data_IF_121516125332
#
_entry.id   IF_121516125332
#
_cell.length_a   1.000
_cell.length_b   1.000
_cell.length_c   1.000
_cell.angle_alpha   90.00
_cell.angle_beta   90.00
_cell.angle_gamma   90.00
#
_symmetry.space_group_name_H-M   'P 1'
#
loop_
_entity.id
_entity.type
_entity.pdbx_description
1 polymer ?
#
# COMPACT_ATOMS: atom_id res chain seq x y z
N UNK A 1 -32.88 -29.57 -82.41
CA UNK A 1 -33.44 -28.13 -82.61
C UNK A 1 -33.59 -27.20 -81.30
N UNK A 2 -33.31 -26.18 -80.99
CA UNK A 2 -33.86 -25.19 -80.12
C UNK A 2 -33.35 -25.58 -79.05
N UNK A 3 -32.09 -24.18 -78.83
CA UNK A 3 -31.57 -23.48 -77.81
C UNK A 3 -32.92 -23.15 -76.39
N UNK A 4 -32.12 -23.20 -75.53
CA UNK A 4 -33.07 -21.95 -74.26
C UNK A 4 -31.55 -22.30 -73.75
N UNK A 5 -30.71 -20.75 -74.12
CA UNK A 5 -29.51 -20.35 -72.79
C UNK A 5 -30.75 -19.64 -71.42
N UNK A 6 -29.89 -20.12 -70.85
CA UNK A 6 -30.15 -19.40 -69.41
C UNK A 6 -29.10 -18.86 -68.50
N UNK A 7 -29.52 -17.93 -68.11
CA UNK A 7 -28.17 -16.55 -67.39
C UNK A 7 -27.43 -17.40 -66.64
N UNK A 8 -26.80 -16.77 -66.68
CA UNK A 8 -25.42 -16.61 -65.93
C UNK A 8 -25.70 -15.74 -64.43
N UNK A 9 -25.90 -16.04 -63.64
CA UNK A 9 -25.51 -15.29 -62.20
C UNK A 9 -24.66 -15.81 -61.58
N UNK A 10 -23.83 -14.12 -61.69
CA UNK A 10 -22.58 -13.95 -61.15
C UNK A 10 -22.47 -14.01 -59.47
N UNK A 11 -22.89 -14.96 -59.14
CA UNK A 11 -22.67 -14.59 -57.20
C UNK A 11 -21.27 -14.27 -56.79
N UNK A 12 -21.46 -13.09 -56.44
CA UNK A 12 -20.41 -12.38 -55.88
C UNK A 12 -20.50 -12.83 -54.56
N UNK A 13 -19.25 -13.88 -54.39
CA UNK A 13 -19.06 -13.87 -53.21
C UNK A 13 -18.26 -12.46 -52.47
N UNK A 14 -18.82 -12.01 -51.90
CA UNK A 14 -17.91 -11.08 -50.24
C UNK A 14 -17.61 -11.92 -49.31
N UNK A 15 -16.31 -11.94 -49.62
CA UNK A 15 -15.69 -12.84 -48.22
C UNK A 15 -15.79 -11.61 -46.98
N UNK A 16 -16.50 -11.65 -46.43
CA UNK A 16 -16.21 -11.06 -45.25
C UNK A 16 -14.97 -11.36 -44.43
N UNK A 17 -14.05 -10.86 -45.00
CA UNK A 17 -12.84 -11.11 -43.83
C UNK A 17 -13.20 -10.84 -42.08
N UNK A 18 -13.03 -11.58 -41.33
CA UNK A 18 -13.65 -11.88 -39.80
C UNK A 18 -11.93 -11.32 -39.60
N UNK A 19 -11.80 -9.86 -39.40
CA UNK A 19 -10.40 -9.35 -38.73
C UNK A 19 -11.10 -10.18 -37.01
N UNK A 20 -10.64 -11.54 -36.95
CA UNK A 20 -10.08 -11.57 -35.17
C UNK A 20 -9.60 -10.28 -35.03
N UNK A 21 -10.09 -9.67 -34.48
CA UNK A 21 -9.83 -8.75 -33.02
C UNK A 21 -9.33 -9.37 -32.20
N UNK A 22 -8.10 -9.82 -32.42
CA UNK A 22 -7.23 -10.47 -30.71
C UNK A 22 -7.74 -8.80 -29.94
N UNK A 23 -8.73 -9.04 -28.78
CA UNK A 23 -8.29 -8.17 -27.99
C UNK A 23 -6.76 -8.11 -27.43
N UNK A 24 -5.94 -7.17 -27.70
CA UNK A 24 -4.71 -6.69 -27.21
C UNK A 24 -4.86 -6.60 -25.80
N UNK A 25 -4.73 -7.31 -24.62
CA UNK A 25 -4.64 -7.08 -23.47
C UNK A 25 -3.75 -5.95 -23.55
N UNK A 26 -3.81 -5.02 -23.43
CA UNK A 26 -3.47 -4.01 -22.79
C UNK A 26 -3.79 -4.39 -21.20
N UNK A 27 -2.35 -4.97 -20.43
CA UNK A 27 -2.34 -4.20 -19.20
C UNK A 27 -2.49 -3.18 -18.75
N UNK A 28 -3.48 -2.48 -19.19
CA UNK A 28 -3.49 -1.05 -18.11
C UNK A 28 -2.81 -0.83 -16.96
N UNK A 29 -1.94 -0.42 -16.67
CA UNK A 29 -1.13 0.02 -15.69
C UNK A 29 -2.61 0.46 -14.55
N UNK A 30 -3.04 -0.95 -14.06
CA UNK A 30 -4.15 -0.89 -13.29
C UNK A 30 -3.59 0.53 -12.24
N UNK A 31 -3.97 1.63 -12.59
CA UNK A 31 -3.42 2.95 -10.95
C UNK A 31 -3.97 2.45 -9.94
N UNK A 32 -3.22 1.29 -9.64
CA UNK A 32 -3.37 0.82 -7.62
C UNK A 32 -2.88 1.85 -6.95
N UNK A 33 -4.30 2.27 -6.15
CA UNK A 33 -4.04 3.23 -5.38
C UNK A 33 -4.24 2.63 -3.45
N UNK A 34 -3.13 2.08 -3.42
CA UNK A 34 -3.17 1.30 -1.86
C UNK A 34 -4.19 2.14 -1.01
N UNK A 35 -3.97 3.83 -0.95
CA UNK A 35 -4.79 4.24 -0.16
C UNK A 35 -7.09 3.88 -0.26
N UNK A 36 -7.05 3.63 -1.26
CA UNK A 36 -8.37 3.06 -1.36
C UNK A 36 -8.98 1.68 -1.08
N UNK A 37 -9.12 1.61 0.44
CA UNK A 37 -9.72 0.55 1.18
C UNK A 37 -10.93 0.17 0.83
N UNK A 38 -11.66 0.50 0.06
CA UNK A 38 -12.86 0.36 -0.58
C UNK A 38 -13.05 -1.00 -1.13
N UNK A 39 -11.72 -1.48 -1.93
CA UNK A 39 -11.96 -3.08 -2.41
C UNK A 39 -11.59 -4.21 -1.08
N UNK A 40 -11.53 -3.66 -0.09
CA UNK A 40 -11.15 -4.21 1.09
C UNK A 40 -12.30 -5.01 1.64
N UNK A 41 -12.22 -6.27 2.24
CA UNK A 41 -13.66 -6.74 2.66
C UNK A 41 -13.85 -5.70 3.52
N UNK A 42 -15.50 -5.45 4.21
CA UNK A 42 -15.47 -4.90 5.46
C UNK A 42 -15.75 -5.79 7.02
N UNK A 43 -14.97 -5.32 7.63
CA UNK A 43 -14.28 -5.82 8.88
C UNK A 43 -15.08 -5.03 9.72
N UNK A 44 -15.87 -5.39 10.86
CA UNK A 44 -16.50 -4.81 11.83
C UNK A 44 -14.92 -4.55 12.83
N UNK A 45 -14.79 -3.29 13.66
CA UNK A 45 -13.94 -2.95 14.40
C UNK A 45 -14.14 -3.35 15.76
N UNK A 46 -15.02 -4.22 15.92
CA UNK A 46 -15.12 -5.46 17.51
C UNK A 46 -14.47 -6.61 17.04
N UNK A 47 -14.22 -7.14 15.70
CA UNK A 47 -13.77 -8.27 15.11
C UNK A 47 -12.25 -8.37 15.70
N UNK A 48 -11.93 -6.80 14.82
CA UNK A 48 -10.16 -6.27 14.77
C UNK A 48 -9.96 -6.34 15.79
N UNK A 49 -10.73 -6.05 17.06
CA UNK A 49 -9.92 -5.82 18.65
C UNK A 49 -10.03 -7.25 19.25
N UNK A 50 -10.86 -8.05 18.84
CA UNK A 50 -10.20 -9.56 19.18
C UNK A 50 -9.69 -10.09 18.77
N UNK A 51 -8.78 -9.69 18.00
CA UNK A 51 -7.54 -11.02 17.08
C UNK A 51 -6.23 -10.03 18.23
N UNK A 52 -5.64 -11.66 18.38
CA UNK A 52 -3.94 -11.31 18.77
C UNK A 52 -3.46 -10.78 17.93
N UNK A 53 -2.60 -9.30 18.17
CA UNK A 53 -1.65 -8.81 17.03
C UNK A 53 -0.27 -9.38 18.17
N UNK A 54 0.59 -10.05 17.08
CA UNK A 54 1.79 -10.03 17.26
C UNK A 54 3.08 -8.76 16.68
N UNK A 55 3.13 -8.93 18.24
CA UNK A 55 4.54 -7.75 17.58
C UNK A 55 5.40 -8.19 16.84
N UNK A 56 5.85 -7.29 15.96
CA UNK A 56 6.77 -7.83 14.78
C UNK A 56 8.58 -6.63 15.29
N UNK A 57 9.61 -7.38 15.30
CA UNK A 57 10.88 -6.70 15.69
C UNK A 57 11.51 -7.15 14.35
N UNK A 58 11.33 -5.30 14.54
CA UNK A 58 12.18 -4.63 13.25
C UNK A 58 13.90 -5.18 12.95
N UNK A 59 14.47 -5.84 13.86
CA UNK A 59 15.77 -7.02 13.27
C UNK A 59 15.05 -8.00 12.91
N UNK A 60 14.72 -8.57 12.75
CA UNK A 60 14.16 -9.91 12.44
C UNK A 60 12.96 -10.37 12.00
N UNK A 61 13.14 -11.33 10.69
CA UNK A 61 12.01 -11.68 9.76
C UNK A 61 10.86 -12.89 10.99
N UNK A 62 9.49 -11.86 10.88
CA UNK A 62 8.55 -12.94 11.32
C UNK A 62 8.06 -13.60 10.69
N UNK A 63 8.49 -15.00 10.75
CA UNK A 63 8.05 -16.45 10.26
C UNK A 63 6.58 -16.70 11.23
N UNK A 64 5.14 -16.59 10.10
CA UNK A 64 4.08 -17.06 10.72
C UNK A 64 3.55 -18.57 9.83
N UNK A 65 3.37 -19.45 10.25
CA UNK A 65 2.52 -20.83 9.53
C UNK A 65 1.27 -20.40 10.24
N UNK A 66 -0.15 -20.03 8.72
CA UNK A 66 -1.11 -20.27 8.81
C UNK A 66 -1.60 -21.86 8.70
N UNK A 67 -2.58 -21.97 9.30
CA UNK A 67 -2.90 -23.10 9.38
C UNK A 67 -4.41 -23.15 9.93
N UNK A 68 -5.49 -24.13 9.80
CA UNK A 68 -7.10 -24.44 10.28
C UNK A 68 -7.10 -23.83 11.94
N UNK A 69 -5.29 -24.42 12.61
CA UNK A 69 -5.80 -23.98 13.85
C UNK A 69 -5.44 -22.12 14.36
N UNK A 70 -5.04 -21.19 12.97
CA UNK A 70 -5.03 -19.98 13.39
C UNK A 70 -6.09 -19.43 13.76
N UNK A 71 -5.49 -18.17 14.20
CA UNK A 71 -7.49 -17.11 14.45
C UNK A 71 -7.83 -16.67 13.03
N UNK A 72 -9.25 -16.61 13.19
CA UNK A 72 -10.22 -16.68 12.51
C UNK A 72 -11.06 -15.56 12.27
N UNK A 73 -11.19 -14.74 11.05
CA UNK A 73 -12.50 -13.91 10.95
C UNK A 73 -13.61 -14.01 9.96
N UNK A 74 -14.51 -14.38 11.20
CA UNK A 74 -15.80 -14.96 10.34
C UNK A 74 -16.55 -13.29 9.47
N UNK A 75 -16.31 -13.24 8.94
CA UNK A 75 -16.26 -12.02 7.58
C UNK A 75 -16.56 -12.35 6.41
N UNK A 76 -17.71 -12.13 5.83
CA UNK A 76 -17.60 -12.25 4.09
C UNK A 76 -16.78 -12.05 3.67
N UNK A 77 -16.13 -13.10 2.71
CA UNK A 77 -15.43 -12.85 1.89
C UNK A 77 -13.29 -13.16 2.03
N UNK A 78 -13.78 -13.41 3.29
CA UNK A 78 -12.55 -13.89 4.14
C UNK A 78 -12.79 -15.38 4.49
N UNK A 79 -11.49 -16.24 3.53
CA UNK A 79 -11.18 -17.32 3.89
C UNK A 79 -10.51 -17.76 4.78
N UNK A 80 -10.39 -18.28 5.36
CA UNK A 80 -9.47 -19.13 6.27
C UNK A 80 -8.99 -18.65 7.62
N UNK A 81 -7.96 -18.79 8.01
CA UNK A 81 -6.64 -18.15 9.08
C UNK A 81 -6.26 -16.74 8.59
N UNK A 82 -6.14 -16.07 9.43
CA UNK A 82 -5.77 -14.66 9.17
C UNK A 82 -4.02 -14.71 9.79
N UNK A 83 -3.35 -13.86 9.32
CA UNK A 83 -2.49 -13.31 10.28
C UNK A 83 -2.28 -11.82 10.46
N UNK A 84 -2.08 -11.69 11.79
CA UNK A 84 -2.29 -10.14 12.52
C UNK A 84 -1.20 -9.63 13.04
N UNK A 85 -0.53 -8.66 12.82
CA UNK A 85 0.74 -8.10 13.00
C UNK A 85 0.82 -6.50 13.80
N UNK A 86 1.38 -6.41 15.11
CA UNK A 86 1.49 -4.67 15.15
C UNK A 86 3.36 -4.25 15.31
N UNK A 87 3.16 -3.41 14.41
CA UNK A 87 4.53 -2.70 13.71
C UNK A 87 4.55 -1.14 15.06
N UNK A 88 5.79 -1.38 15.41
CA UNK A 88 6.27 0.36 15.67
C UNK A 88 5.94 1.37 15.13
N UNK A 89 5.48 2.56 14.72
CA UNK A 89 5.51 3.33 13.67
C UNK A 89 5.85 5.00 14.22
N UNK A 90 6.70 4.97 15.34
CA UNK A 90 7.13 6.01 15.74
C UNK A 90 8.84 6.35 14.85
N UNK A 91 9.16 5.65 14.46
CA UNK A 91 10.26 5.40 13.44
C UNK A 91 10.67 6.02 12.33
N UNK A 92 9.66 6.90 11.62
CA UNK A 92 9.55 6.96 10.44
C UNK A 92 8.90 6.30 8.91
N UNK A 93 9.31 6.55 8.10
CA UNK A 93 9.02 5.58 7.14
C UNK A 93 9.51 3.81 7.28
N UNK A 94 8.47 3.37 6.87
CA UNK A 94 8.69 2.01 6.88
C UNK A 94 8.50 0.96 5.61
N UNK A 95 9.65 -0.17 5.25
CA UNK A 95 9.18 -0.54 4.39
C UNK A 95 9.11 -1.98 4.53
N UNK A 96 7.20 -2.30 4.64
CA UNK A 96 7.08 -4.21 4.70
C UNK A 96 7.76 -5.06 3.41
N UNK A 97 8.14 -6.06 3.95
CA UNK A 97 8.24 -6.80 3.17
C UNK A 97 7.40 -8.40 3.06
N UNK A 98 6.61 -8.41 2.73
CA UNK A 98 5.54 -9.85 2.80
C UNK A 98 6.34 -10.72 1.66
N UNK A 99 6.71 -12.39 2.64
CA UNK A 99 5.97 -13.16 1.39
C UNK A 99 5.56 -14.12 1.94
N UNK A 100 4.85 -14.96 1.10
CA UNK A 100 4.16 -15.86 1.11
C UNK A 100 4.87 -17.59 0.11
N UNK A 101 5.40 -18.29 0.58
CA UNK A 101 6.22 -19.12 0.22
C UNK A 101 5.39 -20.39 -0.49
N UNK A 102 5.25 -20.73 -1.65
CA UNK A 102 5.24 -22.29 -2.44
C UNK A 102 5.36 -23.37 -1.65
N UNK A 103 4.27 -24.21 -1.33
CA UNK A 103 4.71 -25.74 -1.01
C UNK A 103 4.26 -26.33 -2.08
N UNK A 104 5.81 -27.29 -1.99
CA UNK A 104 5.75 -28.58 -2.82
C UNK A 104 5.52 -28.26 -4.06
N UNK A 105 5.30 -27.12 -4.50
CA UNK A 105 4.89 -26.74 -6.26
C UNK A 105 3.48 -27.03 -6.73
N UNK A 106 3.20 -27.13 -5.65
CA UNK A 106 1.47 -27.31 -5.98
C UNK A 106 0.47 -26.33 -5.62
N UNK A 107 0.95 -25.51 -4.43
CA UNK A 107 -0.11 -24.78 -3.47
C UNK A 107 0.83 -23.43 -3.25
N UNK A 108 -0.60 -22.48 -2.65
CA UNK A 108 0.62 -21.19 -2.26
C UNK A 108 -0.83 -20.45 -1.42
N UNK A 109 -0.45 -19.94 -0.46
CA UNK A 109 -0.98 -18.58 0.04
C UNK A 109 -1.14 -17.46 -0.65
N UNK A 110 -2.07 -16.92 -0.95
CA UNK A 110 -2.26 -15.73 -1.73
C UNK A 110 -2.74 -14.64 -0.88
N UNK A 111 -2.11 -13.74 -0.24
CA UNK A 111 -1.86 -12.69 0.57
C UNK A 111 -2.81 -11.37 0.26
N UNK A 112 -3.71 -11.08 1.14
CA UNK A 112 -4.26 -9.56 0.99
C UNK A 112 -3.71 -8.95 2.57
N UNK A 113 -3.52 -7.65 2.17
CA UNK A 113 -2.99 -6.75 3.46
C UNK A 113 -3.37 -6.00 3.47
N UNK A 114 -4.43 -5.34 4.82
CA UNK A 114 -4.96 -4.45 5.70
C UNK A 114 -3.99 -3.83 6.25
N UNK A 115 -3.86 -2.67 6.10
CA UNK A 115 -2.80 -1.80 6.97
C UNK A 115 -4.29 -0.96 7.42
N UNK A 116 -4.03 -0.90 9.14
CA UNK A 116 -4.75 -0.03 9.96
C UNK A 116 -4.15 0.82 10.86
N UNK A 117 -4.57 1.84 11.44
CA UNK A 117 -3.77 2.60 12.05
C UNK A 117 -3.87 2.26 13.25
N UNK A 118 -2.91 3.14 14.37
CA UNK A 118 -3.35 2.57 15.60
C UNK A 118 -4.74 2.44 16.38
N UNK A 119 -5.43 2.92 15.62
CA UNK A 119 -6.82 2.89 16.22
C UNK A 119 -7.56 1.96 15.53
N UNK A 120 -6.92 0.80 14.72
CA UNK A 120 -7.77 0.09 14.37
C UNK A 120 -8.66 0.54 12.51
N UNK A 121 -8.21 1.52 12.54
CA UNK A 121 -9.21 2.09 11.44
C UNK A 121 -8.00 1.84 9.87
N UNK A 122 -9.41 1.73 9.00
CA UNK A 122 -8.45 1.07 7.30
C UNK A 122 -8.05 2.35 6.87
N UNK A 123 -6.93 1.91 7.07
CA UNK A 123 -5.42 2.99 6.23
C UNK A 123 -5.02 2.66 4.44
N UNK A 124 -4.91 1.42 4.39
CA UNK A 124 -4.54 0.89 2.86
C UNK A 124 -4.59 -0.02 2.78
N UNK A 125 -5.04 -0.71 1.87
CA UNK A 125 -5.30 -1.68 1.01
C UNK A 125 -4.23 -2.32 0.60
N UNK A 126 -3.72 -3.50 0.19
CA UNK A 126 -2.27 -4.22 -0.84
C UNK A 126 -3.38 -5.19 -1.13
N UNK A 127 -4.43 -5.69 -2.71
CA UNK A 127 -4.77 -6.62 -2.90
C UNK A 127 -3.96 -8.24 -3.52
N UNK A 128 -4.07 -8.87 -3.60
CA UNK A 128 -3.15 -10.58 -3.67
C UNK A 128 -2.41 -9.97 -4.94
N UNK A 129 -2.94 -9.16 -6.07
CA UNK A 129 -2.42 -8.99 -7.54
C UNK A 129 -1.48 -8.01 -7.44
N UNK A 130 -0.89 -7.83 -5.92
CA UNK A 130 -0.42 -6.86 -5.06
C UNK A 130 1.33 -7.35 -5.58
N UNK A 131 1.23 -9.30 -4.87
CA UNK A 131 2.25 -9.88 -4.63
C UNK A 131 2.58 -10.26 -5.73
N UNK A 132 3.82 -10.47 -6.16
CA UNK A 132 4.19 -11.16 -7.42
C UNK A 132 5.03 -12.40 -7.25
N UNK A 133 4.82 -13.16 -7.72
CA UNK A 133 5.63 -14.54 -8.18
C UNK A 133 7.22 -14.22 -8.51
N UNK A 134 8.20 -14.90 -7.72
CA UNK A 134 9.24 -14.59 -7.78
C UNK A 134 10.06 -15.90 -8.04
N UNK A 135 11.00 -16.42 -8.68
CA UNK A 135 11.29 -17.51 -8.56
C UNK A 135 12.37 -18.01 -7.64
N UNK A 136 12.45 -19.29 -7.79
CA UNK A 136 13.28 -19.63 -6.61
C UNK A 136 14.81 -19.37 -6.98
N UNK A 137 15.87 -18.75 -6.02
CA UNK A 137 16.65 -18.52 -5.94
C UNK A 137 17.95 -19.37 -5.29
N UNK A 138 19.15 -19.40 -5.74
CA UNK A 138 20.20 -20.36 -4.77
C UNK A 138 19.99 -20.26 -3.20
N UNK A 139 19.55 -19.20 -2.34
CA UNK A 139 19.00 -19.50 -0.94
C UNK A 139 17.66 -19.08 -0.50
N UNK A 140 16.33 -19.29 -1.21
CA UNK A 140 15.22 -19.14 -1.14
C UNK A 140 14.42 -19.86 -1.81
N UNK A 141 13.39 -20.29 -1.98
CA UNK A 141 12.31 -20.73 -2.44
C UNK A 141 11.39 -19.85 -3.50
N UNK A 142 10.81 -20.60 -3.98
CA UNK A 142 9.78 -19.86 -4.99
C UNK A 142 8.70 -19.30 -3.82
N UNK A 143 7.96 -17.68 -3.96
CA UNK A 143 7.35 -17.09 -3.06
C UNK A 143 6.17 -16.04 -3.86
N UNK A 144 5.16 -15.60 -3.33
CA UNK A 144 4.64 -14.39 -3.79
C UNK A 144 5.31 -13.75 -2.49
N UNK A 145 5.84 -12.45 -3.38
CA UNK A 145 6.36 -10.69 -2.64
C UNK A 145 5.88 -9.74 -3.10
N UNK A 146 5.77 -8.86 -1.88
CA UNK A 146 5.08 -7.48 -1.88
C UNK A 146 5.88 -6.62 -1.03
N UNK A 147 6.11 -5.55 -1.61
CA UNK A 147 7.10 -4.33 -0.45
C UNK A 147 6.19 -3.17 -0.75
N UNK A 148 5.70 -2.97 0.28
CA UNK A 148 4.65 -2.04 0.93
C UNK A 148 5.49 -1.01 1.80
N UNK A 149 5.58 0.46 1.16
CA UNK A 149 6.23 1.67 1.74
C UNK A 149 5.32 2.56 2.44
N UNK A 150 5.13 2.30 3.74
CA UNK A 150 4.64 2.95 4.40
C UNK A 150 4.78 4.62 5.39
N UNK A 151 4.29 5.42 5.63
CA UNK A 151 4.50 6.58 6.06
C UNK A 151 3.62 7.17 7.17
N UNK A 152 3.72 6.26 8.41
CA UNK A 152 2.91 6.38 9.57
C UNK A 152 3.05 7.82 9.88
N UNK A 153 1.88 8.68 10.16
CA UNK A 153 1.24 9.59 10.54
C UNK A 153 1.75 10.39 11.64
N UNK A 154 2.26 11.52 12.13
CA UNK A 154 2.49 12.25 13.05
C UNK A 154 1.62 11.90 14.05
N UNK A 155 2.06 11.14 14.95
CA UNK A 155 1.35 10.77 16.76
C UNK A 155 0.91 9.62 16.33
N UNK A 156 1.03 8.54 15.01
CA UNK A 156 1.13 7.00 15.16
C UNK A 156 2.45 6.35 16.05
N UNK A 157 2.07 5.29 17.26
CA UNK A 157 2.38 4.67 17.85
C UNK A 157 2.58 3.62 17.52
N UNK A 158 1.99 2.79 16.68
CA UNK A 158 1.86 1.66 16.10
C UNK A 158 1.13 1.53 15.17
N UNK A 159 1.29 0.82 13.99
CA UNK A 159 0.63 0.25 13.29
C UNK A 159 0.35 -1.33 13.27
N UNK A 160 -1.23 -1.28 12.55
CA UNK A 160 -1.40 -3.16 12.69
C UNK A 160 -1.61 -3.51 10.81
N UNK A 161 -1.10 -4.52 10.68
CA UNK A 161 -1.10 -5.42 9.64
C UNK A 161 -1.86 -6.83 9.57
N UNK A 162 -2.85 -6.90 8.74
CA UNK A 162 -3.54 -7.92 8.58
C UNK A 162 -3.84 -8.90 7.44
N UNK A 163 -3.28 -9.64 7.47
CA UNK A 163 -2.69 -10.58 6.51
C UNK A 163 -3.77 -11.77 5.84
N UNK A 164 -4.61 -11.79 5.22
CA UNK A 164 -5.96 -12.90 4.99
C UNK A 164 -5.71 -12.98 3.29
N UNK A 165 -6.46 -14.27 2.68
CA UNK A 165 -6.46 -14.73 1.52
C UNK A 165 -8.63 -14.53 1.42
N UNK A 166 -8.93 -14.39 0.07
CA UNK A 166 -10.64 -14.27 0.02
C UNK A 166 -11.06 -15.58 -0.79
N UNK A 167 -12.09 -15.62 -0.61
CA UNK A 167 -13.17 -16.95 -1.42
C UNK A 167 -12.90 -16.32 -3.06
N UNK A 168 -12.49 -15.39 -3.69
CA UNK A 168 -12.42 -15.02 -4.66
C UNK A 168 -10.74 -15.94 -5.10
N UNK A 169 -9.41 -15.20 -4.23
CA UNK A 169 -8.72 -15.76 -4.51
C UNK A 169 -7.98 -17.57 -4.81
N UNK A 170 -8.85 -17.80 -3.94
CA UNK A 170 -9.17 -19.56 -3.67
C UNK A 170 -9.59 -20.64 -5.00
N UNK A 171 -10.39 -19.58 -5.91
CA UNK A 171 -10.47 -19.60 -7.34
C UNK A 171 -9.24 -19.56 -8.34
N UNK A 172 -8.59 -18.94 -7.92
CA UNK A 172 -7.17 -18.52 -8.67
C UNK A 172 -6.16 -19.66 -8.82
N UNK A 173 -4.63 -19.66 -9.68
CA UNK A 173 -3.78 -20.59 -9.57
C UNK A 173 -2.70 -19.53 -9.58
N UNK A 174 -1.62 -19.77 -9.29
CA UNK A 174 -0.43 -18.93 -9.82
C UNK A 174 0.41 -20.12 -10.46
N UNK A 175 0.74 -19.50 -11.94
CA UNK A 175 1.83 -20.37 -12.57
C UNK A 175 3.58 -20.20 -12.00
N UNK A 176 4.01 -20.87 -11.69
CA UNK A 176 5.18 -21.28 -11.42
C UNK A 176 6.49 -21.19 -12.29
N UNK A 177 7.63 -21.42 -11.73
CA UNK A 177 8.96 -21.63 -13.04
C UNK A 177 9.10 -22.97 -12.58
N UNK A 178 9.55 -23.99 -13.66
CA UNK A 178 9.98 -25.22 -13.11
C UNK A 178 11.21 -25.32 -12.83
N UNK A 179 11.45 -25.70 -11.57
CA UNK A 179 13.06 -25.92 -11.17
C UNK A 179 14.33 -26.17 -11.89
N UNK A 180 13.75 -27.12 -13.05
CA UNK A 180 14.88 -27.41 -13.79
C UNK A 180 14.61 -26.00 -14.83
N UNK A 181 13.83 -25.72 -15.25
CA UNK A 181 14.17 -24.20 -15.71
C UNK A 181 14.92 -22.96 -15.21
N UNK A 182 14.16 -22.52 -13.66
CA UNK A 182 14.98 -22.13 -12.85
C UNK A 182 16.58 -21.95 -13.07
N UNK A 183 16.93 -23.65 -12.69
CA UNK A 183 17.67 -23.87 -12.46
C UNK A 183 19.06 -23.56 -13.48
N UNK A 184 18.77 -23.96 -15.10
CA UNK A 184 19.21 -23.79 -16.40
C UNK A 184 19.76 -22.32 -16.64
N UNK A 185 18.41 -21.22 -16.24
CA UNK A 185 18.53 -20.27 -16.35
C UNK A 185 19.80 -19.44 -15.58
N UNK A 186 19.91 -19.64 -13.71
CA UNK A 186 20.74 -19.21 -13.25
C UNK A 186 22.38 -19.50 -13.39
N UNK A 187 22.11 -20.67 -14.04
CA UNK A 187 23.88 -21.36 -14.31
C UNK A 187 24.30 -20.97 -16.11
N UNK A 188 23.35 -19.86 -16.76
CA UNK A 188 23.38 -19.86 -18.10
C UNK A 188 23.48 -20.85 -18.95
N UNK A 189 22.67 -22.55 -18.82
CA UNK A 189 22.14 -23.22 -19.21
C UNK A 189 21.18 -22.98 -20.63
N UNK A 190 21.15 -24.01 -21.65
CA UNK A 190 19.66 -23.80 -22.02
C UNK A 190 18.44 -24.24 -21.82
N UNK A 191 17.71 -23.45 -21.58
CA UNK A 191 16.32 -23.75 -20.64
C UNK A 191 15.28 -25.06 -21.39
N UNK A 192 15.28 -25.68 -20.81
CA UNK A 192 14.57 -27.21 -20.71
C UNK A 192 13.00 -26.58 -21.74
N UNK A 193 12.38 -27.23 -22.50
CA UNK A 193 10.81 -26.93 -22.48
C UNK A 193 10.19 -28.04 -21.96
N UNK A 194 9.37 -27.63 -20.64
CA UNK A 194 9.46 -28.48 -20.20
C UNK A 194 7.54 -27.47 -19.85
N UNK A 195 7.06 -28.23 -19.30
CA UNK A 195 5.66 -27.28 -18.83
C UNK A 195 5.75 -26.73 -17.51
N UNK A 196 5.15 -25.66 -17.17
CA UNK A 196 5.62 -24.64 -15.78
C UNK A 196 4.25 -25.36 -14.88
N UNK A 197 4.67 -25.63 -13.77
CA UNK A 197 3.71 -26.20 -12.83
C UNK A 197 2.88 -24.88 -12.24
N UNK A 198 1.42 -25.30 -11.62
CA UNK A 198 0.71 -24.47 -11.56
C UNK A 198 -0.01 -24.81 -10.09
N UNK A 199 0.55 -23.69 -8.99
CA UNK A 199 0.01 -23.61 -7.52
C UNK A 199 -1.50 -23.72 -7.43
N UNK A 200 -1.95 -23.89 -6.81
CA UNK A 200 -3.43 -23.56 -6.12
C UNK A 200 -3.51 -22.46 -5.20
N UNK A 201 -4.08 -21.57 -5.52
CA UNK A 201 -4.71 -20.92 -3.82
C UNK A 201 -5.14 -21.32 -3.09
N UNK A 202 -4.80 -21.40 -1.76
CA UNK A 202 -4.72 -22.19 -0.63
C UNK A 202 -5.06 -21.55 0.77
N UNK A 203 -5.52 -21.85 1.76
CA UNK A 203 -5.78 -21.37 3.43
C UNK A 203 -4.45 -21.11 4.02
N UNK A 204 -3.56 -22.29 3.70
CA UNK A 204 -2.75 -22.25 4.62
C UNK A 204 -1.37 -22.19 3.92
N UNK A 205 -0.02 -21.88 4.97
CA UNK A 205 1.06 -21.49 3.87
C UNK A 205 1.98 -20.62 5.06
N UNK A 206 2.84 -20.44 4.69
CA UNK A 206 4.38 -19.74 5.34
C UNK A 206 4.44 -18.45 5.07
N UNK A 207 4.04 -17.67 5.90
CA UNK A 207 4.28 -16.14 5.50
C UNK A 207 5.50 -15.54 6.56
N UNK A 208 6.38 -14.59 5.84
CA UNK A 208 7.30 -14.22 6.31
C UNK A 208 6.96 -12.32 6.10
N UNK A 209 7.03 -11.68 7.13
CA UNK A 209 7.17 -10.22 7.16
C UNK A 209 8.57 -10.16 7.70
N UNK A 210 9.07 -8.83 6.75
CA UNK A 210 10.17 -8.27 7.29
C UNK A 210 9.57 -6.65 7.12
N UNK A 211 10.38 -5.96 8.55
CA UNK A 211 9.90 -4.90 8.69
C UNK A 211 11.38 -3.98 8.71
N UNK A 212 11.52 -2.90 7.22
CA UNK A 212 13.02 -1.87 7.71
C UNK A 212 12.38 -0.60 7.69
N UNK A 213 13.49 -0.27 8.12
CA UNK A 213 13.24 1.40 8.24
C UNK A 213 13.95 2.04 7.32
N UNK A 214 13.60 2.94 6.77
CA UNK A 214 14.13 3.96 5.90
C UNK A 214 14.66 5.08 6.56
N UNK A 215 15.82 4.76 7.33
CA UNK A 215 17.16 6.35 7.63
C UNK A 215 16.86 6.78 6.86
N UNK A 216 16.90 8.22 6.75
CA UNK A 216 17.14 8.94 5.86
C UNK A 216 18.32 9.08 4.89
N UNK A 217 18.96 8.18 4.62
CA UNK A 217 20.24 8.61 4.14
C UNK A 217 20.32 7.68 2.59
N UNK A 218 19.08 7.26 2.77
CA UNK A 218 18.96 6.75 0.87
C UNK A 218 18.37 8.13 0.11
N UNK A 219 18.83 9.61 0.12
CA UNK A 219 18.43 10.64 -0.69
C UNK A 219 19.41 10.50 -1.87
N UNK A 220 20.10 9.89 -2.18
CA UNK A 220 20.79 9.67 -3.44
C UNK A 220 20.99 8.83 -4.74
N UNK A 221 20.13 7.36 -4.31
CA UNK A 221 20.19 6.78 -5.27
C UNK A 221 18.29 6.97 -6.05
N UNK A 222 18.55 8.40 -6.83
CA UNK A 222 17.07 7.45 -7.38
C UNK A 222 17.28 5.97 -8.73
N UNK A 223 15.92 6.01 -8.84
CA UNK A 223 15.66 4.63 -9.48
C UNK A 223 16.15 4.32 -10.80
N UNK A 224 17.31 4.12 -10.69
CA UNK A 224 18.05 3.76 -11.41
C UNK A 224 17.95 2.54 -12.54
N UNK A 225 16.97 1.59 -12.30
CA UNK A 225 16.03 0.55 -12.13
C UNK A 225 14.74 0.69 -12.30
N UNK A 226 14.24 0.87 -13.27
CA UNK A 226 12.97 1.21 -12.98
C UNK A 226 12.15 -0.14 -12.25
N UNK A 227 11.99 -0.03 -10.75
CA UNK A 227 11.08 -0.78 -9.75
C UNK A 227 9.82 0.17 -9.79
N UNK A 228 8.67 0.08 -10.57
CA UNK A 228 7.26 0.54 -10.47
C UNK A 228 6.69 -0.12 -9.19
N UNK A 229 7.11 0.30 -8.36
CA UNK A 229 6.64 0.10 -6.84
C UNK A 229 5.76 1.51 -6.58
N UNK A 230 4.43 1.18 -5.97
CA UNK A 230 3.79 2.45 -5.26
C UNK A 230 4.09 3.00 -4.47
N UNK A 231 4.21 4.17 -4.69
CA UNK A 231 5.37 5.35 -3.91
C UNK A 231 5.03 5.22 -2.27
N UNK A 232 5.27 5.81 -1.50
CA UNK A 232 4.47 5.63 0.55
C UNK A 232 3.57 5.86 0.43
N UNK A 233 2.93 5.21 1.33
CA UNK A 233 1.46 5.16 1.85
C UNK A 233 1.31 5.83 3.22
N UNK A 234 0.64 7.13 3.69
CA UNK A 234 0.36 7.64 4.50
C UNK A 234 -0.58 6.60 5.31
N UNK A 235 -0.35 6.07 7.03
CA UNK A 235 -0.89 5.28 7.47
C UNK A 235 -1.62 6.50 8.41
N UNK A 236 -2.66 6.63 9.04
CA UNK A 236 -3.46 7.40 9.83
C UNK A 236 -3.49 8.57 9.33
N UNK A 237 -4.42 9.58 10.56
CA UNK A 237 -4.84 11.39 10.19
C UNK A 237 -4.12 11.66 10.89
N UNK A 238 -3.55 13.07 10.27
CA UNK A 238 -3.01 13.99 10.97
C UNK A 238 -3.51 15.04 11.22
N UNK A 239 -4.90 14.98 10.79
CA UNK A 239 -5.72 15.96 12.04
C UNK A 239 -5.37 15.62 13.14
N UNK A 240 -5.34 16.43 13.77
CA UNK A 240 -5.61 16.71 15.45
C UNK A 240 -6.53 16.30 15.82
N UNK A 241 -6.46 15.39 17.10
CA UNK A 241 -8.33 14.59 17.69
C UNK A 241 -8.79 15.40 18.24
N UNK A 242 -10.14 15.83 17.29
CA UNK A 242 -10.96 16.79 17.79
C UNK A 242 -11.41 15.77 18.80
N UNK A 243 -11.43 16.93 19.92
CA UNK A 243 -11.77 16.72 21.54
C UNK A 243 -13.68 17.07 21.19
N UNK A 244 -14.19 15.87 20.83
CA UNK A 244 -15.49 16.35 20.90
C UNK A 244 -15.99 16.68 22.51
N UNK A 245 -16.28 18.09 22.53
CA UNK A 245 -16.82 18.13 24.02
C UNK A 245 -18.03 17.66 24.49
N UNK A 246 -18.46 17.80 25.33
CA UNK A 246 -19.82 16.81 25.83
C UNK A 246 -21.07 17.93 25.57
N UNK A 247 -21.51 17.28 24.68
CA UNK A 247 -22.94 18.25 24.16
C UNK A 247 -23.75 18.48 25.22
N UNK A 248 -23.74 19.54 25.78
CA UNK A 248 -25.05 20.12 26.51
C UNK A 248 -25.88 20.56 25.90
N UNK A 249 -27.18 19.45 26.00
CA UNK A 249 -28.55 20.05 25.58
C UNK A 249 -29.05 21.18 26.18
N UNK A 250 -29.16 22.33 25.74
CA UNK A 250 -30.17 23.78 26.33
C UNK A 250 -30.16 24.28 25.21
N UNK A 251 -31.75 24.71 25.03
CA UNK A 251 -32.48 25.50 23.82
C UNK A 251 -31.99 26.40 23.95
N UNK A 252 -32.82 27.18 22.43
CA UNK A 252 -32.65 28.71 22.28
C UNK A 252 -33.10 29.76 23.23
N UNK A 253 -32.79 31.14 23.35
CA UNK A 253 -33.83 31.90 22.27
C UNK A 253 -32.41 33.12 21.52
N UNK A 254 -33.05 33.95 20.50
CA UNK A 254 -32.12 34.58 19.85
C UNK A 254 -31.92 35.84 20.06
N UNK A 255 -30.79 36.46 20.38
CA UNK A 255 -30.50 37.72 20.04
C UNK A 255 -29.14 37.82 19.23
N UNK A 256 -29.03 39.39 18.45
CA UNK A 256 -28.82 40.06 17.78
C UNK A 256 -27.00 40.14 17.85
N UNK A 257 -26.36 39.79 16.76
CA UNK A 257 -25.20 40.08 16.27
C UNK A 257 -24.30 41.32 16.84
N UNK A 258 -23.20 41.29 17.43
CA UNK A 258 -22.27 42.50 17.67
C UNK A 258 -21.00 41.76 17.05
N UNK A 259 -20.03 42.47 16.42
CA UNK A 259 -18.69 41.47 15.37
C UNK A 259 -18.07 41.39 17.03
N UNK A 260 -17.43 39.88 16.46
CA UNK A 260 -16.36 39.39 17.45
C UNK A 260 -15.04 40.32 17.40
N UNK A 261 -14.92 40.35 18.30
CA UNK A 261 -13.12 41.09 19.03
C UNK A 261 -11.96 40.04 18.14
N UNK A 262 -11.42 40.96 16.86
CA UNK A 262 -10.33 40.21 16.77
C UNK A 262 -9.46 39.16 17.60
N UNK A 263 -8.98 37.77 17.63
CA UNK A 263 -8.25 36.88 18.74
C UNK A 263 -7.00 37.84 18.42
N UNK A 264 -6.46 38.14 19.56
CA UNK A 264 -4.91 38.39 19.55
C UNK A 264 -4.22 37.37 19.40
N UNK A 265 -3.73 37.39 18.70
CA UNK A 265 -2.36 36.10 18.32
C UNK A 265 -2.05 36.39 19.97
N UNK A 266 -1.84 34.99 20.29
CA UNK A 266 -0.82 34.27 21.58
C UNK A 266 0.94 34.63 21.37
N UNK A 267 1.67 35.23 22.16
CA UNK A 267 2.69 35.95 22.21
C UNK A 267 3.40 34.58 22.07
N UNK A 268 4.08 34.41 20.68
CA UNK A 268 5.23 33.26 20.66
C UNK A 268 6.29 33.13 21.25
N UNK A 269 6.46 31.94 22.06
CA UNK A 269 7.62 31.78 22.68
C UNK A 269 9.02 32.09 22.36
N UNK A 270 9.49 32.93 23.83
CA UNK A 270 11.24 33.05 23.46
C UNK A 270 12.25 32.86 22.50
N UNK A 271 12.03 31.03 22.65
CA UNK A 271 12.67 30.60 22.08
C UNK A 271 12.70 30.43 20.37
N UNK A 272 11.21 30.61 19.67
CA UNK A 272 10.96 30.95 18.69
C UNK A 272 11.35 32.04 17.63
N UNK A 273 11.36 32.85 18.69
CA UNK A 273 11.56 34.48 18.23
C UNK A 273 13.06 34.73 17.98
N UNK A 274 13.55 34.21 18.95
CA UNK A 274 15.09 34.16 18.98
C UNK A 274 15.61 32.94 17.76
N UNK A 275 15.15 32.13 17.47
CA UNK A 275 15.30 31.50 16.22
C UNK A 275 15.22 31.75 15.09
N UNK A 276 13.83 32.76 14.69
CA UNK A 276 13.81 33.59 13.66
C UNK A 276 14.97 34.37 13.30
N UNK A 277 14.77 35.42 14.57
CA UNK A 277 15.60 36.45 14.37
C UNK A 277 17.34 36.06 13.87
N UNK A 278 17.74 34.70 14.60
CA UNK A 278 18.93 33.98 14.12
C UNK A 278 19.09 33.65 12.39
N UNK A 279 18.10 32.91 12.26
CA UNK A 279 17.49 32.54 10.70
C UNK A 279 17.70 33.77 9.95
N UNK A 280 17.07 35.02 10.07
CA UNK A 280 16.97 36.02 9.30
C UNK A 280 17.94 36.35 9.17
N UNK A 281 18.96 36.77 10.42
CA UNK A 281 20.36 37.31 10.18
C UNK A 281 21.45 36.47 9.29
N UNK A 282 20.96 35.12 9.58
CA UNK A 282 21.82 34.43 9.00
C UNK A 282 21.88 34.53 7.09
N UNK A 283 20.68 34.30 6.73
CA UNK A 283 20.60 34.75 5.76
C UNK A 283 20.49 36.01 4.92
N UNK A 284 20.71 36.94 5.65
CA UNK A 284 21.09 38.25 5.24
C UNK A 284 22.18 38.09 5.21
N UNK A 285 23.08 37.96 5.70
CA UNK A 285 24.70 37.59 6.11
C UNK A 285 24.99 36.80 4.60
N UNK A 286 24.50 36.03 4.18
CA UNK A 286 24.99 35.09 3.01
C UNK A 286 24.23 35.94 1.62
N UNK A 287 23.23 36.67 1.29
CA UNK A 287 23.31 37.48 0.95
C UNK A 287 21.83 37.37 0.20
N UNK A 288 20.84 36.52 1.05
CA UNK A 288 20.12 35.80 0.64
C UNK A 288 18.16 35.84 1.24
N UNK A 289 18.39 37.19 0.24
CA UNK A 289 16.97 38.29 0.49
C UNK A 289 15.95 38.02 0.49
N UNK A 290 15.11 37.00 -0.33
CA UNK A 290 14.54 36.39 -0.25
C UNK A 290 13.83 35.05 0.84
N UNK A 291 14.83 34.38 0.99
CA UNK A 291 15.09 33.91 1.83
C UNK A 291 14.47 34.30 3.77
N UNK A 292 15.12 35.75 3.59
CA UNK A 292 15.07 36.56 4.85
C UNK A 292 13.88 37.31 4.76
N UNK A 293 13.25 37.97 3.76
CA UNK A 293 12.12 38.30 3.46
C UNK A 293 10.47 36.83 4.30
N UNK A 294 10.55 35.42 3.40
CA UNK A 294 10.15 34.62 3.87
C UNK A 294 10.13 34.54 5.20
N UNK A 295 11.09 33.90 6.07
CA UNK A 295 11.15 34.25 7.25
C UNK A 295 10.75 35.18 8.46
N UNK A 296 10.99 36.50 7.58
CA UNK A 296 10.04 37.60 8.32
C UNK A 296 8.31 37.36 8.12
N UNK A 297 7.96 37.06 7.01
CA UNK A 297 6.86 36.68 6.36
C UNK A 297 6.18 35.86 7.51
N UNK A 298 6.84 34.56 7.96
CA UNK A 298 6.51 33.84 8.73
C UNK A 298 6.44 34.01 9.99
N UNK A 299 7.29 34.97 10.65
CA UNK A 299 7.65 34.77 11.90
C UNK A 299 6.43 36.00 12.34
N UNK A 300 5.97 36.82 11.04
CA UNK A 300 4.63 37.51 11.46
C UNK A 300 3.37 37.46 11.62
N UNK A 301 3.61 36.15 10.66
CA UNK A 301 2.28 35.28 10.64
C UNK A 301 2.04 34.84 12.00
N UNK A 302 3.40 34.08 12.51
CA UNK A 302 3.10 33.51 13.46
C UNK A 302 3.02 34.31 15.26
N UNK A 303 3.01 35.41 15.01
CA UNK A 303 2.60 36.50 15.84
C UNK A 303 4.12 37.25 16.57
N UNK A 304 5.41 36.95 16.04
CA UNK A 304 6.56 37.51 16.78
C UNK A 304 6.32 38.66 16.28
N UNK A 305 6.51 39.90 17.70
CA UNK A 305 6.81 41.06 17.59
C UNK A 305 8.26 41.93 17.28
N UNK A 306 9.12 41.07 17.49
CA UNK A 306 10.60 40.85 17.44
C UNK A 306 11.52 40.51 16.26
N UNK A 307 10.72 40.05 15.90
CA UNK A 307 11.24 39.66 14.37
C UNK A 307 11.45 40.96 13.10
N UNK A 308 12.84 41.68 12.98
CA UNK A 308 12.81 42.82 12.09
C UNK A 308 13.84 42.94 11.67
#
# INVERSE_FOLDING_TARGET
ITMKMKKSLVALCLSAGLLACVPAITFADVNFVPQNTSAAPAIPAAALQQLTWTPVDQSKTQSTQLSAAGQQLNVPGIAGPVAAFSVPANIGELTLTLTSEVSKQTSVFAPNVLILDQNLTPSAFFPSDYFGYQEPGVMSADRLEGKMRLTPALGQQKIYVLVFTTDKDLQQTTMLTDPAKAYAKGTGNSVPDIPDPLARHVTDGLLKLKVSTNSASSVLVGPLFGSSGTGPVTVGNTAAPVYAAPVATAAAPAATAAPAPAKKAEPVLNDTEEYFNNAIKQAVKRGDVDKALKLLDEAERLGSTTAR
#
